data_IF_976689531342
#
_entry.id   IF_976689531342
#
_cell.length_a   1.000
_cell.length_b   1.000
_cell.length_c   1.000
_cell.angle_alpha   90.00
_cell.angle_beta   90.00
_cell.angle_gamma   90.00
#
_symmetry.space_group_name_H-M   'P 1'
#
loop_
_entity.id
_entity.type
_entity.pdbx_description
1 polymer ?
#
# COMPACT_ATOMS: atom_id res chain seq x y z
N UNK A 1 -8.86 -12.15 -14.00
CA UNK A 1 -9.66 -11.89 -12.84
C UNK A 1 -10.55 -10.59 -13.07
N UNK A 2 -11.52 -10.90 -12.47
CA UNK A 2 -12.60 -9.93 -12.55
C UNK A 2 -11.99 -8.31 -12.12
N UNK A 3 -11.83 -7.75 -12.21
CA UNK A 3 -11.43 -5.81 -12.20
C UNK A 3 -12.23 -5.77 -10.97
N UNK A 4 -11.35 -5.25 -9.58
CA UNK A 4 -11.52 -5.01 -8.51
C UNK A 4 -12.05 -3.69 -8.19
N UNK A 5 -13.61 -3.48 -7.87
CA UNK A 5 -14.36 -2.31 -7.95
C UNK A 5 -14.46 -1.79 -6.09
N UNK A 6 -14.12 -2.67 -5.42
CA UNK A 6 -13.81 -1.83 -4.17
C UNK A 6 -12.16 -1.16 -3.67
N UNK A 7 -12.25 -0.42 -2.64
CA UNK A 7 -11.22 0.22 -2.62
C UNK A 7 -9.89 -0.13 -2.57
N UNK A 8 -8.89 0.19 -2.99
CA UNK A 8 -7.30 0.31 -2.44
C UNK A 8 -6.79 1.03 -1.62
N UNK A 9 -6.20 0.13 -1.00
CA UNK A 9 -5.48 1.14 0.41
C UNK A 9 -4.26 0.94 0.24
N UNK A 10 -3.40 2.11 0.29
CA UNK A 10 -2.08 2.34 -0.38
C UNK A 10 -1.17 2.56 1.01
N UNK A 11 0.03 2.26 1.09
CA UNK A 11 1.02 2.36 1.98
C UNK A 11 1.66 4.09 1.33
N UNK A 12 2.29 4.21 1.63
CA UNK A 12 3.73 5.56 1.39
C UNK A 12 4.30 5.03 0.41
N UNK A 13 5.11 3.64 0.34
CA UNK A 13 5.87 3.37 -0.51
C UNK A 13 5.36 3.17 -2.01
N UNK A 14 3.64 2.54 -2.18
CA UNK A 14 3.28 2.25 -3.02
C UNK A 14 3.05 3.83 -3.63
N UNK A 15 2.76 5.47 -2.80
CA UNK A 15 2.48 5.95 -3.39
C UNK A 15 3.91 6.93 -4.20
N UNK A 16 4.39 6.61 -2.95
CA UNK A 16 6.02 7.15 -3.96
C UNK A 16 6.50 6.58 -5.13
N UNK A 17 6.67 5.36 -5.51
CA UNK A 17 6.84 4.43 -6.52
C UNK A 17 5.50 4.59 -7.45
N UNK A 18 4.63 5.06 -7.19
CA UNK A 18 3.64 5.43 -8.53
C UNK A 18 3.58 6.94 -8.50
N UNK A 19 4.36 7.79 -8.01
CA UNK A 19 4.61 8.58 -8.42
C UNK A 19 5.88 9.08 -9.12
N UNK A 20 7.20 7.72 -9.20
CA UNK A 20 8.03 7.23 -9.52
C UNK A 20 8.31 7.41 -10.97
N UNK A 21 7.06 5.98 -11.14
CA UNK A 21 7.05 5.99 -12.88
C UNK A 21 6.18 6.61 -13.59
N UNK A 22 5.58 7.65 -13.22
CA UNK A 22 4.15 8.45 -13.65
C UNK A 22 3.14 7.90 -13.61
N UNK A 23 3.11 7.00 -12.75
CA UNK A 23 1.54 6.10 -12.87
C UNK A 23 0.83 6.56 -11.93
N UNK A 24 0.79 7.84 -11.03
CA UNK A 24 -0.42 7.97 -10.15
C UNK A 24 -1.40 8.27 -10.82
N UNK A 25 -1.50 9.26 -11.91
CA UNK A 25 -2.75 9.69 -12.46
C UNK A 25 -3.98 8.24 -13.00
N UNK A 26 -3.12 7.38 -13.43
CA UNK A 26 -3.66 6.26 -13.88
C UNK A 26 -4.10 5.64 -12.64
N UNK A 27 -3.53 5.10 -11.74
CA UNK A 27 -3.91 4.55 -10.67
C UNK A 27 -5.09 5.02 -9.98
N UNK A 28 -5.01 6.26 -9.86
CA UNK A 28 -5.82 7.37 -9.29
C UNK A 28 -7.32 7.09 -10.08
N UNK A 29 -6.79 7.16 -11.67
CA UNK A 29 -8.24 7.57 -12.33
C UNK A 29 -8.73 5.97 -12.37
N UNK A 30 -7.96 4.87 -12.30
CA UNK A 30 -8.77 3.58 -12.19
C UNK A 30 -9.28 3.06 -11.18
N UNK A 31 -9.12 3.63 -9.60
CA UNK A 31 -9.42 2.81 -8.73
C UNK A 31 -9.60 3.89 -7.74
N UNK A 32 -10.22 3.30 -6.98
CA UNK A 32 -10.97 4.18 -5.47
C UNK A 32 -9.77 4.01 -4.07
N UNK A 33 -8.82 4.88 -4.64
CA UNK A 33 -7.88 5.17 -4.04
C UNK A 33 -7.87 5.62 -3.14
N UNK A 34 -7.34 5.06 -1.77
CA UNK A 34 -7.83 5.37 -0.18
C UNK A 34 -6.10 5.08 0.65
N UNK A 35 -6.10 6.06 1.60
CA UNK A 35 -4.65 5.90 2.49
C UNK A 35 -5.39 6.20 3.48
N UNK A 36 -4.61 6.39 4.71
CA UNK A 36 -4.56 6.90 6.05
C UNK A 36 -3.85 8.17 6.22
N UNK A 37 -3.55 9.01 7.24
CA UNK A 37 -3.49 10.56 7.13
C UNK A 37 -1.50 10.54 7.15
N UNK A 38 -1.36 9.53 8.83
CA UNK A 38 -0.06 9.43 8.47
C UNK A 38 1.00 8.51 6.99
N UNK A 39 0.75 7.69 6.27
CA UNK A 39 0.96 7.86 4.85
C UNK A 39 1.42 8.97 4.03
N UNK A 40 0.30 9.86 4.00
CA UNK A 40 0.39 11.32 3.41
C UNK A 40 1.18 12.26 3.84
N UNK A 41 1.32 12.35 5.66
CA UNK A 41 2.56 12.57 6.06
C UNK A 41 3.97 12.05 6.10
N UNK A 42 4.32 10.61 6.01
CA UNK A 42 5.58 10.01 5.47
C UNK A 42 5.89 10.11 4.22
N UNK A 43 5.03 10.55 3.27
CA UNK A 43 5.23 11.21 1.41
C UNK A 43 5.98 12.40 1.79
N UNK A 44 5.68 12.87 3.01
CA UNK A 44 6.19 14.82 3.02
C UNK A 44 7.24 14.43 3.95
N UNK A 45 7.75 13.82 4.71
CA UNK A 45 8.61 13.74 5.23
C UNK A 45 10.19 13.02 4.78
N UNK A 46 11.04 13.70 5.56
CA UNK A 46 12.28 13.62 4.74
C UNK A 46 12.65 14.59 3.74
N UNK A 47 12.25 15.45 3.44
CA UNK A 47 12.27 16.74 2.72
C UNK A 47 12.35 16.25 1.12
N UNK A 48 11.50 15.27 0.97
CA UNK A 48 11.10 14.80 -0.48
C UNK A 48 12.72 14.55 -1.15
N UNK A 49 13.63 14.12 -0.39
CA UNK A 49 15.15 14.05 -1.00
C UNK A 49 14.58 13.19 -2.54
N UNK A 50 14.41 13.56 -3.65
CA UNK A 50 14.71 13.55 -4.64
C UNK A 50 14.66 14.16 -5.81
N UNK A 51 14.35 13.99 -7.08
CA UNK A 51 14.43 15.34 -7.65
C UNK A 51 13.47 16.13 -8.04
N UNK A 52 13.64 17.15 -8.70
CA UNK A 52 12.16 18.37 -7.96
C UNK A 52 10.59 17.65 -8.66
N UNK A 53 11.04 17.28 -10.27
CA UNK A 53 9.94 16.32 -10.75
C UNK A 53 9.69 15.25 -9.79
N UNK A 54 10.12 14.70 -9.13
CA UNK A 54 9.22 13.49 -8.33
C UNK A 54 9.00 14.03 -6.89
N UNK A 55 8.88 15.38 -6.74
CA UNK A 55 8.38 16.10 -5.14
C UNK A 55 6.77 15.79 -5.78
N UNK A 56 6.09 15.82 -4.56
CA UNK A 56 4.75 15.26 -4.54
C UNK A 56 4.49 16.67 -4.10
N UNK A 57 3.34 17.58 -4.60
CA UNK A 57 2.54 18.23 -3.90
C UNK A 57 1.25 17.69 -2.94
N UNK A 58 1.44 18.16 -2.06
CA UNK A 58 0.46 17.31 -0.48
C UNK A 58 -1.05 17.72 -1.23
N UNK A 59 -1.13 18.87 -1.72
CA UNK A 59 -2.62 19.27 -2.28
C UNK A 59 -3.22 18.30 -3.40
N UNK A 60 -2.08 18.40 -4.13
CA UNK A 60 -2.40 17.46 -5.19
C UNK A 60 -2.77 16.22 -4.84
N UNK A 61 -1.91 15.64 -4.12
CA UNK A 61 -1.89 13.99 -3.61
C UNK A 61 -3.13 13.93 -2.62
N UNK A 62 -3.78 14.36 -2.12
CA UNK A 62 -5.00 14.46 -1.04
C UNK A 62 -6.06 15.09 -1.94
N UNK A 63 -6.05 15.51 -3.13
CA UNK A 63 -7.31 15.84 -4.47
C UNK A 63 -7.65 15.05 -5.06
N UNK A 64 -6.53 14.05 -5.18
CA UNK A 64 -6.62 12.90 -6.54
C UNK A 64 -7.14 11.61 -5.32
N UNK A 65 -6.79 11.48 -4.08
CA UNK A 65 -7.21 10.26 -3.11
C UNK A 65 -8.66 10.64 -3.26
N UNK A 66 -9.29 9.40 -3.11
CA UNK A 66 -10.71 8.84 -2.68
C UNK A 66 -10.98 9.14 -1.49
N UNK A 67 -10.21 9.38 -0.78
CA UNK A 67 -10.68 9.07 0.66
C UNK A 67 -9.04 9.09 1.57
N UNK A 68 -8.92 9.96 2.54
CA UNK A 68 -8.37 9.69 3.33
C UNK A 68 -8.72 9.66 5.30
N UNK A 69 -8.35 7.81 5.54
CA UNK A 69 -9.00 7.83 6.59
C UNK A 69 -8.45 8.27 8.13
N UNK A 70 -9.17 8.53 8.96
CA UNK A 70 -8.22 8.97 10.11
C UNK A 70 -8.49 7.72 10.92
N UNK A 71 -7.31 7.41 11.76
CA UNK A 71 -7.17 6.54 12.44
C UNK A 71 -6.83 6.91 13.73
N UNK A 72 -7.99 6.32 14.80
CA UNK A 72 -7.71 6.48 15.93
C UNK A 72 -6.78 5.48 17.31
N UNK A 73 -6.54 5.96 18.16
CA UNK A 73 -5.11 5.06 19.01
C UNK A 73 -6.14 3.28 19.58
N UNK A 74 -7.44 3.39 19.09
CA UNK A 74 -7.85 2.52 19.69
C UNK A 74 -8.02 1.34 18.65
N UNK A 75 -8.09 1.57 17.41
CA UNK A 75 -7.96 0.83 15.79
C UNK A 75 -6.30 0.41 16.13
N UNK A 76 -5.18 1.45 16.11
CA UNK A 76 -3.67 1.60 16.89
C UNK A 76 -3.21 -0.08 17.55
N UNK A 77 -3.73 0.19 18.51
CA UNK A 77 -3.97 -0.60 19.76
C UNK A 77 -4.40 -2.25 19.26
N UNK A 78 -5.40 -2.14 18.41
CA UNK A 78 -5.61 -3.78 17.65
C UNK A 78 -4.09 -4.32 16.85
N UNK A 79 -3.40 -3.86 15.90
CA UNK A 79 -2.51 -4.08 15.32
C UNK A 79 -1.36 -4.15 16.40
N UNK A 80 -1.34 -3.56 17.50
CA UNK A 80 -0.40 -4.05 18.58
C UNK A 80 -0.08 -5.28 18.86
N UNK A 81 -1.68 -5.09 19.09
CA UNK A 81 -1.99 -6.75 20.57
C UNK A 81 -2.13 -7.72 19.13
N UNK A 82 -2.59 -7.85 18.23
CA UNK A 82 -2.66 -8.38 17.44
C UNK A 82 -0.89 -9.56 16.59
N UNK A 83 -0.15 -8.96 16.56
CA UNK A 83 1.38 -9.23 16.27
C UNK A 83 2.18 -8.13 17.00
N UNK A 84 2.71 -8.47 18.29
CA UNK A 84 3.15 -8.27 18.76
C UNK A 84 4.64 -7.61 18.57
N UNK A 85 4.92 -8.64 17.82
CA UNK A 85 6.64 -9.30 17.32
C UNK A 85 7.02 -8.62 16.13
N UNK A 86 6.08 -8.31 15.03
CA UNK A 86 6.39 -7.49 13.91
C UNK A 86 6.40 -5.81 14.36
N UNK A 87 7.66 -5.63 13.84
CA UNK A 87 7.92 -4.36 13.66
C UNK A 87 7.84 -3.37 12.81
N UNK A 88 6.04 -2.44 12.60
CA UNK A 88 5.76 -1.88 11.28
C UNK A 88 5.93 -0.09 12.19
N UNK A 89 6.06 0.42 10.60
CA UNK A 89 6.52 1.52 10.89
C UNK A 89 4.79 2.19 11.14
N UNK A 90 4.87 3.64 11.46
CA UNK A 90 3.88 4.45 11.68
C UNK A 90 2.79 4.56 10.60
N UNK A 91 3.18 4.50 9.55
CA UNK A 91 2.33 4.41 8.50
C UNK A 91 1.91 3.33 8.24
N UNK A 92 2.89 1.86 8.09
CA UNK A 92 2.03 0.72 7.57
C UNK A 92 1.03 0.07 9.06
N UNK A 93 1.19 0.95 10.30
CA UNK A 93 0.63 0.04 11.72
C UNK A 93 -0.78 0.60 10.98
N UNK A 94 -1.05 2.12 10.64
CA UNK A 94 -2.46 2.75 10.54
C UNK A 94 -3.16 2.10 9.69
N UNK A 95 -2.16 2.34 8.53
CA UNK A 95 -2.95 1.26 6.91
C UNK A 95 -3.79 0.21 7.20
N UNK A 96 -2.57 -0.72 8.29
CA UNK A 96 -3.65 -2.03 8.68
C UNK A 96 -4.78 -1.84 10.02
N UNK A 97 -4.55 -0.70 10.80
CA UNK A 97 -5.90 -0.71 11.72
C UNK A 97 -6.74 -0.44 10.63
N UNK A 98 -6.87 0.23 9.88
CA UNK A 98 -7.68 1.15 9.16
C UNK A 98 -8.31 -0.29 8.22
N UNK A 99 -7.07 -1.25 7.81
CA UNK A 99 -7.42 -2.40 6.57
C UNK A 99 -8.21 -3.45 7.53
N UNK A 100 -8.30 -3.88 9.08
CA UNK A 100 -8.81 -4.53 9.62
C UNK A 100 -9.76 -4.23 9.88
N UNK A 101 -10.58 -2.99 9.97
CA UNK A 101 -11.52 -2.25 9.77
C UNK A 101 -12.94 -2.74 8.67
N UNK A 102 -12.06 -3.02 7.94
CA UNK A 102 -12.80 -3.32 6.38
C UNK A 102 -12.78 -4.98 5.86
N UNK A 103 -13.70 -4.97 4.94
CA UNK A 103 -13.86 -6.34 4.58
C UNK A 103 -13.80 -6.30 3.32
N UNK A 104 -13.88 -4.95 2.64
CA UNK A 104 -13.82 -4.61 1.09
C UNK A 104 -12.61 -3.91 0.09
N UNK A 105 -12.04 -3.89 0.88
CA UNK A 105 -10.69 -3.51 0.46
C UNK A 105 -9.44 -4.38 -0.16
N UNK A 106 -8.61 -3.78 -0.83
CA UNK A 106 -7.51 -4.47 -1.13
C UNK A 106 -6.01 -3.47 -0.89
N UNK A 107 -4.91 -4.27 -0.01
CA UNK A 107 -3.99 -3.59 0.31
C UNK A 107 -2.81 -3.75 -0.79
N UNK A 108 -2.27 -2.01 -1.08
CA UNK A 108 -1.28 -2.72 -2.21
C UNK A 108 0.39 -3.12 -1.36
N UNK A 109 1.02 -3.92 -2.40
CA UNK A 109 2.22 -4.34 -1.10
C UNK A 109 3.43 -3.86 -2.04
N UNK A 110 3.90 -2.66 -0.58
CA UNK A 110 4.90 -2.12 -0.36
C UNK A 110 6.33 -3.08 -0.43
N UNK A 111 7.38 -2.62 -0.27
CA UNK A 111 8.55 -3.42 -0.13
C UNK A 111 9.02 -3.58 1.18
N UNK A 112 8.52 -3.78 1.88
CA UNK A 112 8.35 -4.01 3.57
C UNK A 112 7.62 -5.20 3.66
N UNK A 113 9.38 -6.32 4.13
CA UNK A 113 8.58 -7.48 4.48
C UNK A 113 7.70 -7.50 5.68
N UNK A 114 8.07 -6.74 6.88
CA UNK A 114 7.13 -6.74 8.25
C UNK A 114 5.48 -6.74 7.91
N UNK A 115 5.45 -5.68 7.22
CA UNK A 115 3.90 -5.55 6.89
C UNK A 115 3.31 -6.33 6.30
N UNK A 116 4.29 -7.17 5.00
CA UNK A 116 3.49 -8.56 3.91
C UNK A 116 3.37 -9.63 5.07
N UNK A 117 4.67 -9.98 5.81
CA UNK A 117 4.07 -10.43 7.21
C UNK A 117 3.03 -10.70 7.93
N UNK A 118 3.04 -9.08 8.20
CA UNK A 118 1.72 -8.88 9.02
C UNK A 118 0.08 -9.84 8.47
N UNK A 119 0.18 -9.36 7.52
CA UNK A 119 -1.29 -8.81 6.61
C UNK A 119 -1.07 -11.05 6.14
N UNK A 120 -0.07 -11.78 5.62
CA UNK A 120 -0.14 -12.95 6.11
C UNK A 120 -0.64 -13.81 6.82
N UNK A 121 -0.34 -13.26 8.44
CA UNK A 121 -0.52 -13.51 9.77
C UNK A 121 -1.73 -13.83 10.05
N UNK A 122 -2.59 -12.74 9.35
CA UNK A 122 -3.41 -12.12 9.87
C UNK A 122 -5.02 -12.93 8.96
N UNK A 123 -3.89 -13.81 7.97
CA UNK A 123 -5.11 -14.48 6.70
C UNK A 123 -6.00 -13.48 5.51
N UNK A 124 -4.87 -12.30 5.57
CA UNK A 124 -5.47 -11.21 4.62
C UNK A 124 -4.54 -11.50 3.03
N UNK A 125 -4.01 -12.43 3.22
CA UNK A 125 -3.13 -12.51 2.21
C UNK A 125 -4.21 -12.29 0.42
N UNK A 126 -5.18 -12.84 0.27
CA UNK A 126 -5.82 -12.34 -0.23
C UNK A 126 -6.09 -11.13 -0.60
N UNK A 127 -6.17 -10.43 -0.02
CA UNK A 127 -6.36 -8.65 -0.19
C UNK A 127 -4.66 -7.85 -0.37
N UNK A 128 -3.59 -9.39 -0.48
CA UNK A 128 -2.58 -8.35 -0.54
C UNK A 128 -2.63 -8.36 -2.39
N UNK A 129 -2.01 -7.02 -2.66
CA UNK A 129 -2.20 -6.53 -4.08
C UNK A 129 -0.91 -5.68 -4.76
N UNK A 130 -0.18 -6.70 -5.68
CA UNK A 130 0.90 -5.74 -6.40
C UNK A 130 0.48 -4.24 -7.22
N UNK A 131 1.62 -3.96 -6.92
CA UNK A 131 1.13 -2.57 -7.71
C UNK A 131 0.99 -2.55 -9.58
N UNK A 132 2.12 -3.30 -9.99
CA UNK A 132 1.83 -4.17 -11.48
C UNK A 132 0.73 -4.66 -11.81
N UNK A 133 -0.02 -5.48 -10.95
CA UNK A 133 -1.20 -5.77 -11.18
C UNK A 133 -2.39 -4.44 -11.58
N UNK A 134 -2.37 -3.89 -10.64
CA UNK A 134 -3.70 -2.69 -10.64
C UNK A 134 -3.45 -2.08 -12.25
N UNK A 135 -1.73 -1.48 -12.50
CA UNK A 135 -1.57 -0.60 -13.33
C UNK A 135 -1.86 -1.49 -14.68
N UNK A 136 -1.64 -2.61 -14.79
CA UNK A 136 -1.60 -3.62 -15.75
C UNK A 136 -3.37 -3.48 -16.02
N UNK A 137 -4.16 -3.66 -15.10
CA UNK A 137 -5.63 -4.34 -15.26
C UNK A 137 -6.63 -2.84 -15.03
N UNK A 138 -5.71 -1.47 -15.20
CA UNK A 138 -6.11 -0.04 -15.42
C UNK A 138 -5.70 0.20 -16.85
N UNK A 139 -4.89 -0.97 -17.76
CA UNK A 139 -4.65 -0.21 -19.27
C UNK A 139 -2.98 0.45 -19.07
N UNK A 140 -2.42 0.68 -18.19
CA UNK A 140 -1.75 1.26 -18.10
C UNK A 140 -0.17 0.71 -17.89
N UNK A 141 1.01 1.35 -18.70
CA UNK A 141 2.33 1.01 -18.85
C UNK A 141 3.28 2.03 -18.43
N UNK A 142 3.98 1.70 -17.15
CA UNK A 142 4.89 2.73 -16.84
C UNK A 142 5.42 3.17 -17.73
N UNK A 143 6.24 4.22 -17.59
CA UNK A 143 7.35 4.78 -18.62
C UNK A 143 8.75 3.96 -17.94
N UNK A 144 9.12 3.92 -16.74
CA UNK A 144 9.77 4.27 -15.96
C UNK A 144 9.46 2.28 -15.46
N UNK A 145 10.55 1.67 -15.81
CA UNK A 145 10.04 -0.40 -14.83
C UNK A 145 9.97 0.11 -13.40
N UNK A 146 8.60 -0.56 -13.05
CA UNK A 146 8.92 -0.94 -11.30
C UNK A 146 9.74 -1.33 -11.04
N UNK A 147 10.35 -0.96 -9.61
CA UNK A 147 11.32 -1.87 -8.90
C UNK A 147 10.62 -3.10 -8.72
N UNK A 148 11.39 -4.11 -8.43
CA UNK A 148 11.17 -5.99 -8.48
C UNK A 148 10.00 -5.47 -7.44
N UNK A 149 10.00 -5.19 -6.46
CA UNK A 149 9.33 -4.91 -5.19
C UNK A 149 7.36 -5.02 -5.19
N UNK A 150 7.39 -4.30 -6.84
CA UNK A 150 6.06 -3.50 -7.33
C UNK A 150 5.31 -4.81 -8.30
N UNK A 151 6.32 -5.93 -8.10
CA UNK A 151 5.95 -6.52 -9.04
C UNK A 151 5.16 -8.38 -8.72
N UNK A 152 3.78 -8.21 -9.46
CA UNK A 152 3.29 -9.77 -8.96
C UNK A 152 4.41 -10.82 -8.75
N UNK A 153 5.13 -11.09 -9.70
CA UNK A 153 6.12 -12.19 -9.78
C UNK A 153 6.76 -11.74 -8.11
N UNK A 154 7.42 -10.85 -7.90
CA UNK A 154 7.92 -10.67 -6.12
C UNK A 154 6.54 -10.91 -5.70
N UNK A 155 5.64 -10.65 -5.37
CA UNK A 155 4.46 -10.74 -4.29
C UNK A 155 4.25 -12.46 -4.35
N UNK A 156 3.92 -12.76 -5.25
CA UNK A 156 3.43 -14.89 -5.19
C UNK A 156 4.56 -14.92 -4.51
N UNK A 157 6.02 -14.47 -5.04
CA UNK A 157 7.24 -15.19 -4.14
C UNK A 157 7.38 -15.04 -2.40
N UNK A 158 7.07 -14.09 -2.14
CA UNK A 158 7.25 -13.35 -0.86
C UNK A 158 6.19 -13.78 -0.17
N UNK A 159 4.93 -14.13 -0.89
CA UNK A 159 3.69 -14.97 -0.31
C UNK A 159 3.79 -16.41 0.39
N UNK A 160 4.11 -16.88 -1.04
CA UNK A 160 5.01 -18.12 -0.75
C UNK A 160 5.88 -18.53 0.66
N UNK A 161 6.85 -17.86 0.57
CA UNK A 161 7.82 -17.60 1.43
C UNK A 161 7.16 -17.58 2.83
N UNK A 162 6.59 -16.43 3.22
CA UNK A 162 5.90 -16.08 3.90
C UNK A 162 5.33 -17.30 4.79
N UNK A 163 3.69 -17.47 4.00
CA UNK A 163 2.88 -18.88 4.35
C UNK A 163 3.59 -19.98 4.73
N UNK A 164 4.53 -20.50 4.32
CA UNK A 164 5.53 -21.55 4.70
C UNK A 164 5.98 -21.17 6.20
N UNK A 165 6.69 -20.04 6.52
CA UNK A 165 7.39 -19.44 7.58
C UNK A 165 6.52 -19.13 8.61
N UNK A 166 5.07 -18.77 8.65
CA UNK A 166 4.20 -18.75 9.47
C UNK A 166 3.35 -20.30 9.96
N UNK A 167 3.82 -21.08 9.21
CA UNK A 167 3.19 -22.45 9.67
C UNK A 167 1.94 -22.69 9.62
N UNK A 168 1.19 -22.33 7.69
CA UNK A 168 0.08 -22.29 7.34
C UNK A 168 0.18 -23.80 6.82
#
# INVERSE_FOLDING_TARGET
MARHHGPVLLDTNAILESYRVGSWRALSGGYAVETVEDCIIETQTGFQRRSPEMQIDEAELRASLKAINPVIDAERAVVAVRAPDIALDVGERSLWAHALTRSDAWVLCGPDKASMRFGVRLGLKDRLIALETLLADAGHRPKEALKPAYTAKWLDKLLGELFMSEGF
#
